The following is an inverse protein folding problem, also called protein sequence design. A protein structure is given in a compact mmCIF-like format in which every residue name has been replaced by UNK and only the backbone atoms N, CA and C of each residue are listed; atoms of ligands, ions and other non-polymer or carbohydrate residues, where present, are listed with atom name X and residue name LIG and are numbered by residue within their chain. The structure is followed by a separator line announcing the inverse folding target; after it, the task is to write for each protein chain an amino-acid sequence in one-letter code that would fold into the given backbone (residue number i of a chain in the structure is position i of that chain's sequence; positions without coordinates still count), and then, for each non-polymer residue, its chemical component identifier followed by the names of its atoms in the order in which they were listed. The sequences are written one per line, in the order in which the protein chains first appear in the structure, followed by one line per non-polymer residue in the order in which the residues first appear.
data_IF_430049716852
#
_entry.id   IF_430049716852
#
_cell.length_a   1.000
_cell.length_b   1.000
_cell.length_c   1.000
_cell.angle_alpha   90.00
_cell.angle_beta   90.00
_cell.angle_gamma   90.00
#
_symmetry.space_group_name_H-M   'P 1'
#
loop_
_entity.id
_entity.type
_entity.pdbx_description
1 polymer ?
#
# COMPACT_ATOMS: atom_id res chain seq x y z
N UNK A 1 13.57 -14.27 -10.93
CA UNK A 1 12.19 -13.24 -11.61
C UNK A 1 11.58 -13.45 -12.66
N UNK A 2 10.87 -13.72 -13.57
CA UNK A 2 10.04 -13.97 -15.10
C UNK A 2 9.59 -12.60 -15.30
N UNK A 3 10.08 -11.23 -15.08
CA UNK A 3 9.83 -9.91 -15.10
C UNK A 3 8.28 -9.85 -15.58
N UNK A 4 7.80 -10.45 -14.89
CA UNK A 4 5.96 -10.19 -15.22
C UNK A 4 5.30 -9.71 -13.59
N UNK A 5 4.17 -9.31 -13.62
CA UNK A 5 3.37 -8.91 -13.22
C UNK A 5 1.94 -9.20 -13.91
N UNK A 6 1.00 -9.84 -12.64
CA UNK A 6 -0.35 -10.73 -13.16
C UNK A 6 -1.47 -9.79 -12.55
N UNK A 7 -1.96 -9.05 -12.90
CA UNK A 7 -3.26 -7.83 -12.60
C UNK A 7 -4.60 -8.77 -12.59
N UNK A 8 -5.22 -9.58 -11.54
CA UNK A 8 -6.33 -10.07 -11.44
C UNK A 8 -7.19 -8.88 -10.96
N UNK A 9 -8.06 -8.24 -12.27
CA UNK A 9 -9.07 -7.27 -12.27
C UNK A 9 -8.88 -5.99 -12.63
N UNK A 10 -8.61 -5.00 -11.80
CA UNK A 10 -7.83 -4.10 -12.88
C UNK A 10 -8.16 -2.61 -12.08
N UNK A 11 -9.85 -2.73 -11.98
CA UNK A 11 -10.93 -1.34 -11.31
C UNK A 11 -11.07 -1.69 -10.08
N UNK A 12 -10.47 -1.96 -9.24
CA UNK A 12 -10.82 -2.01 -7.38
C UNK A 12 -10.36 -0.77 -7.05
N UNK A 13 -10.66 -0.01 -5.90
CA UNK A 13 -9.91 0.53 -5.67
C UNK A 13 -9.39 -0.05 -4.44
N UNK A 14 -7.90 0.14 -4.28
CA UNK A 14 -7.18 -0.11 -2.84
C UNK A 14 -6.87 1.63 -2.31
N UNK A 15 -6.88 1.68 -1.09
CA UNK A 15 -6.51 2.71 -0.27
C UNK A 15 -4.86 1.63 0.61
N UNK A 16 -3.94 2.46 0.25
CA UNK A 16 -2.59 1.66 0.73
C UNK A 16 -1.93 3.17 1.20
N UNK A 17 -0.99 2.68 2.28
CA UNK A 17 -0.32 3.06 3.14
C UNK A 17 1.35 2.31 3.78
N UNK A 18 2.26 3.28 3.76
CA UNK A 18 3.37 2.92 3.83
C UNK A 18 3.85 2.27 5.66
N UNK A 19 4.43 1.46 5.43
CA UNK A 19 4.39 0.49 7.25
C UNK A 19 5.05 1.85 7.97
N UNK A 20 6.19 2.80 7.51
CA UNK A 20 6.81 3.41 8.55
C UNK A 20 5.50 4.43 8.67
N UNK A 21 4.64 4.95 7.89
CA UNK A 21 3.43 5.97 8.42
C UNK A 21 2.21 4.72 9.25
N UNK A 22 1.75 4.04 9.02
CA UNK A 22 1.08 3.07 10.49
C UNK A 22 2.18 3.44 11.60
N UNK A 23 3.41 3.31 11.42
CA UNK A 23 3.64 3.12 13.08
C UNK A 23 3.63 4.94 13.63
N UNK A 24 4.08 5.72 12.34
CA UNK A 24 3.95 7.10 13.15
C UNK A 24 2.26 7.54 12.92
N UNK A 25 0.93 6.50 12.52
CA UNK A 25 -0.32 6.47 12.58
C UNK A 25 -0.50 6.41 14.36
N UNK A 26 -0.12 4.88 15.12
CA UNK A 26 0.13 4.39 16.00
C UNK A 26 0.50 5.10 16.70
N UNK A 27 1.49 5.86 16.67
CA UNK A 27 2.58 6.84 17.97
C UNK A 27 1.49 8.31 18.11
N UNK A 28 0.92 8.55 16.92
CA UNK A 28 0.19 9.96 17.16
C UNK A 28 -1.43 9.87 17.93
N UNK A 29 -1.41 8.33 18.19
CA UNK A 29 -2.34 7.77 18.38
C UNK A 29 -2.07 7.62 19.82
N UNK A 30 -1.05 7.63 20.31
CA UNK A 30 -0.65 6.81 21.72
C UNK A 30 -0.74 8.11 22.46
N UNK A 31 0.35 9.06 21.37
CA UNK A 31 0.88 10.57 22.24
C UNK A 31 -0.41 11.24 22.55
N UNK A 32 -1.83 11.64 21.69
CA UNK A 32 -2.77 12.00 21.63
C UNK A 32 -3.54 12.15 23.52
N UNK A 33 -4.19 12.91 23.63
CA UNK A 33 -5.22 12.94 25.11
C UNK A 33 -5.93 12.32 24.62
N UNK A 34 -6.45 11.14 25.87
CA UNK A 34 -7.32 10.29 25.64
C UNK A 34 -9.13 10.78 25.35
N UNK A 35 -9.15 12.12 25.98
CA UNK A 35 -10.55 13.07 25.43
C UNK A 35 -10.68 12.95 24.22
N UNK A 36 -9.29 12.87 23.17
CA UNK A 36 -9.53 12.94 21.49
C UNK A 36 -9.40 11.84 20.92
N UNK A 37 -8.98 10.63 21.34
CA UNK A 37 -9.03 9.57 20.99
C UNK A 37 -9.88 8.13 21.36
N UNK A 38 -9.97 8.60 23.11
CA UNK A 38 -10.90 7.07 23.43
C UNK A 38 -12.04 6.90 22.99
N UNK A 39 -12.01 5.48 22.70
CA UNK A 39 -13.42 5.24 21.94
C UNK A 39 -13.91 5.50 20.41
N UNK A 40 -13.32 5.95 19.64
CA UNK A 40 -13.13 6.48 18.80
C UNK A 40 -12.16 5.74 17.59
N UNK A 41 -12.84 5.53 16.25
CA UNK A 41 -12.27 4.79 14.81
C UNK A 41 -11.99 5.69 14.22
N UNK A 42 -10.82 5.58 13.71
CA UNK A 42 -9.93 6.51 12.87
C UNK A 42 -9.44 5.38 11.74
N UNK A 43 -9.79 6.16 10.30
CA UNK A 43 -9.02 5.60 9.15
C UNK A 43 -7.10 5.93 8.72
N UNK A 44 -6.56 5.09 8.79
CA UNK A 44 -5.75 5.40 8.25
C UNK A 44 -5.21 5.41 7.01
N UNK A 45 -4.72 6.75 6.67
CA UNK A 45 -3.82 7.02 5.27
C UNK A 45 -3.84 8.17 4.49
N UNK A 46 -3.67 8.97 3.77
CA UNK A 46 -3.68 9.60 3.08
C UNK A 46 -4.92 9.96 1.98
N UNK A 47 -5.57 11.12 1.52
CA UNK A 47 -6.31 11.01 0.90
C UNK A 47 -6.14 10.79 -0.88
N UNK A 48 -4.98 10.83 -0.90
CA UNK A 48 -4.21 11.12 -2.38
C UNK A 48 -3.70 9.38 -2.73
N UNK A 49 -3.70 8.33 -1.40
CA UNK A 49 -3.15 7.44 -1.57
C UNK A 49 -4.53 5.88 -1.97
N UNK A 50 -5.31 6.41 -2.47
CA UNK A 50 -6.36 5.41 -3.07
C UNK A 50 -5.93 5.48 -4.29
N UNK A 51 -6.12 4.04 -4.75
CA UNK A 51 -5.70 3.77 -5.95
C UNK A 51 -6.67 2.82 -6.61
N UNK A 52 -6.90 3.13 -7.83
CA UNK A 52 -7.28 1.63 -8.59
C UNK A 52 -5.83 0.66 -8.78
N UNK A 53 -6.18 -0.54 -9.00
CA UNK A 53 -5.10 -1.43 -8.82
C UNK A 53 -4.21 -1.49 -10.89
N UNK A 54 -5.42 -0.89 -11.76
CA UNK A 54 -4.46 -0.82 -12.40
C UNK A 54 -3.56 0.97 -12.19
N UNK A 55 -4.37 1.94 -11.99
CA UNK A 55 -2.82 3.06 -11.23
C UNK A 55 -1.94 2.63 -11.07
N UNK A 56 -1.52 1.68 -10.18
CA UNK A 56 -0.39 0.82 -9.54
C UNK A 56 0.52 0.07 -10.49
N UNK A 57 -0.33 -0.51 -11.62
CA UNK A 57 0.98 -0.64 -12.78
C UNK A 57 1.54 0.41 -13.45
N UNK A 58 1.15 1.40 -13.29
CA UNK A 58 1.83 2.63 -14.16
C UNK A 58 2.65 2.57 -13.14
N UNK A 59 2.90 2.90 -11.93
CA UNK A 59 3.51 3.54 -10.68
C UNK A 59 4.96 2.33 -11.06
N UNK A 60 4.29 1.09 -10.81
CA UNK A 60 5.72 -0.22 -11.41
C UNK A 60 6.50 -0.14 -12.53
N UNK A 61 5.53 0.59 -13.39
CA UNK A 61 6.00 0.92 -14.91
C UNK A 61 7.64 1.50 -14.91
N UNK A 62 6.93 2.62 -14.80
CA UNK A 62 7.82 4.03 -14.23
C UNK A 62 9.37 3.28 -13.39
N UNK A 63 9.38 2.64 -12.38
CA UNK A 63 10.43 1.74 -11.99
C UNK A 63 11.01 0.78 -12.65
N UNK A 64 9.82 0.07 -13.29
CA UNK A 64 10.12 -1.38 -13.67
C UNK A 64 10.27 -1.16 -15.60
N UNK A 65 10.74 -0.34 -15.94
CA UNK A 65 10.31 -0.62 -17.47
C UNK A 65 10.12 -1.87 -18.48
N UNK A 66 10.86 -2.28 -18.08
CA UNK A 66 10.98 -4.02 -18.70
C UNK A 66 9.87 -4.98 -18.34
N UNK A 67 9.23 -4.38 -17.20
CA UNK A 67 8.10 -5.24 -17.01
C UNK A 67 6.90 -5.93 -17.57
N UNK A 68 6.54 -6.80 -18.05
CA UNK A 68 5.61 -7.17 -18.73
C UNK A 68 4.51 -7.48 -17.58
N UNK A 69 2.71 -6.82 -17.97
CA UNK A 69 1.69 -7.04 -17.77
C UNK A 69 0.88 -7.70 -17.97
N UNK A 70 0.41 -8.96 -17.85
CA UNK A 70 -1.00 -9.42 -18.25
C UNK A 70 -2.05 -9.06 -16.90
N UNK A 71 -3.11 -8.50 -17.73
CA UNK A 71 -3.87 -8.28 -16.95
C UNK A 71 -5.37 -10.01 -17.07
N UNK A 72 -5.82 -10.42 -16.39
CA UNK A 72 -7.26 -11.50 -16.45
C UNK A 72 -7.57 -10.78 -15.35
N UNK A 73 -9.24 -11.27 -16.43
CA UNK A 73 -10.09 -10.50 -15.71
C UNK A 73 -11.20 -11.09 -15.05
N UNK A 74 -10.81 -12.27 -13.82
CA UNK A 74 -10.76 -12.78 -13.24
C UNK A 74 -10.44 -12.32 -11.66
N UNK A 75 -11.88 -12.08 -11.26
CA UNK A 75 -11.77 -11.15 -10.34
C UNK A 75 -11.21 -12.50 -8.75
N UNK A 76 -10.25 -12.39 -8.41
CA UNK A 76 -9.18 -13.52 -6.73
C UNK A 76 -10.14 -12.30 -5.78
N UNK A 77 -10.03 -11.55 -5.94
CA UNK A 77 -10.70 -10.43 -4.47
C UNK A 77 -11.56 -9.43 -5.13
N UNK A 78 -12.87 -9.29 -4.46
CA UNK A 78 -13.88 -8.43 -4.72
C UNK A 78 -14.13 -7.58 -4.62
N UNK A 79 -13.14 -7.52 -3.04
CA UNK A 79 -13.48 -6.56 -2.56
C UNK A 79 -12.66 -4.73 -2.93
N UNK A 80 -13.13 -3.59 -3.05
CA UNK A 80 -12.81 -2.51 -3.06
C UNK A 80 -13.43 -1.25 -2.37
N UNK A 81 -12.28 -0.79 -1.95
CA UNK A 81 -12.36 0.21 -0.89
C UNK A 81 -11.78 1.73 -1.54
N UNK A 82 -12.32 2.77 -1.48
CA UNK A 82 -11.99 4.18 -1.54
C UNK A 82 -12.08 5.01 -0.09
N UNK A 83 -11.37 5.33 0.71
CA UNK A 83 -11.56 5.35 2.09
C UNK A 83 -11.04 7.05 2.10
N UNK A 84 -11.70 7.75 3.08
CA UNK A 84 -11.62 9.19 3.05
C UNK A 84 -10.78 9.40 4.91
N UNK A 85 -9.96 9.94 5.27
CA UNK A 85 -8.62 10.58 6.25
C UNK A 85 -9.10 11.37 6.59
N UNK A 86 -9.84 12.73 6.56
CA UNK A 86 -9.99 13.72 7.08
C UNK A 86 -10.42 13.53 8.49
N UNK A 87 -10.88 12.81 8.89
CA UNK A 87 -10.60 12.72 10.25
C UNK A 87 -9.45 12.58 11.41
N UNK A 88 -8.57 11.47 10.68
CA UNK A 88 -6.91 11.76 11.63
C UNK A 88 -6.54 12.67 11.52
N UNK A 89 -6.65 13.36 9.67
CA UNK A 89 -5.74 14.70 9.53
C UNK A 89 -6.63 15.70 10.64
N UNK A 90 -7.46 16.25 10.53
CA UNK A 90 -8.54 17.30 11.32
C UNK A 90 -8.41 17.07 12.29
N UNK A 91 -7.92 15.87 13.52
CA UNK A 91 -7.99 15.59 14.70
C UNK A 91 -6.75 15.49 15.18
N UNK A 92 -6.06 14.91 14.79
CA UNK A 92 -4.70 14.36 15.25
C UNK A 92 -3.57 15.09 14.36
N UNK A 93 -3.73 15.84 12.96
CA UNK A 93 -2.63 16.28 12.40
C UNK A 93 -2.06 15.21 11.59
N UNK A 94 -2.65 13.85 11.42
CA UNK A 94 -1.54 13.06 10.63
C UNK A 94 -1.92 13.24 9.06
N UNK A 95 -0.67 13.31 8.29
CA UNK A 95 -0.56 12.76 6.93
C UNK A 95 1.00 12.22 6.74
N UNK A 96 0.26 10.66 5.99
CA UNK A 96 1.25 9.75 5.51
C UNK A 96 2.74 10.67 4.88
N UNK A 97 3.84 10.59 4.90
CA UNK A 97 5.10 10.98 4.78
C UNK A 97 5.58 10.70 3.07
N UNK A 98 5.23 9.29 3.36
CA UNK A 98 5.49 7.94 2.26
C UNK A 98 4.74 7.93 1.21
N UNK A 99 4.56 7.91 -0.24
CA UNK A 99 3.75 7.39 -1.54
C UNK A 99 3.76 5.70 -1.56
N UNK A 100 2.58 5.23 -2.04
CA UNK A 100 3.10 4.15 -3.13
C UNK A 100 4.40 4.18 -4.01
N UNK A 101 4.62 5.35 -5.02
CA UNK A 101 5.87 4.96 -5.41
C UNK A 101 7.13 5.35 -4.44
N UNK A 102 7.12 5.60 -3.53
CA UNK A 102 8.59 5.48 -2.84
C UNK A 102 8.83 4.14 -1.77
N UNK A 103 7.50 3.49 -1.86
CA UNK A 103 7.50 2.17 -1.24
C UNK A 103 7.91 1.23 -2.53
N UNK A 104 7.25 1.65 -3.97
CA UNK A 104 8.37 0.78 -4.60
C UNK A 104 9.39 1.05 -5.02
N UNK A 105 10.10 2.07 -5.26
CA UNK A 105 11.19 2.53 -5.09
C UNK A 105 12.05 1.58 -4.32
N UNK A 106 11.46 1.43 -3.08
CA UNK A 106 11.99 0.85 -1.76
C UNK A 106 12.37 -0.70 -1.82
N UNK A 107 11.27 -1.54 -2.45
CA UNK A 107 11.35 -2.48 -3.15
C UNK A 107 12.25 -2.67 -4.24
N UNK A 108 12.28 -1.83 -5.13
CA UNK A 108 13.44 -1.63 -6.32
C UNK A 108 14.67 -1.95 -6.07
N UNK A 109 15.13 -1.26 -4.65
CA UNK A 109 16.77 -0.67 -3.95
C UNK A 109 16.69 -2.23 -3.15
N UNK A 110 15.76 -3.07 -2.42
CA UNK A 110 16.02 -4.21 -1.52
C UNK A 110 16.96 -5.17 -2.43
N UNK A 111 15.60 -5.86 -3.75
CA UNK A 111 16.14 -6.47 -4.73
C UNK A 111 17.35 -5.98 -5.58
N UNK A 112 17.65 -4.87 -5.87
CA UNK A 112 18.98 -5.03 -6.43
C UNK A 112 19.97 -4.89 -5.67
N UNK A 113 19.64 -4.48 -4.23
CA UNK A 113 20.93 -5.34 -3.25
C UNK A 113 21.29 -6.81 -2.55
N UNK A 114 20.15 -7.75 -3.44
CA UNK A 114 19.78 -8.81 -2.97
C UNK A 114 19.48 -8.89 -1.08
N UNK A 115 18.52 -7.81 -0.42
CA UNK A 115 18.35 -7.73 0.54
C UNK A 115 17.19 -9.55 0.79
N UNK A 116 16.86 -9.61 -0.18
CA UNK A 116 15.79 -10.67 -0.01
C UNK A 116 16.72 -12.18 -1.04
N UNK A 117 16.86 -12.87 0.32
CA UNK A 117 17.46 -14.35 -0.53
C UNK A 117 16.73 -15.23 -1.20
N UNK A 118 15.52 -15.43 -1.28
CA UNK A 118 14.70 -15.64 -2.11
C UNK A 118 13.08 -14.91 -1.89
N UNK A 119 12.69 -14.58 -3.07
CA UNK A 119 11.75 -13.58 -3.07
C UNK A 119 10.62 -14.52 -3.55
N UNK A 120 10.64 -16.12 -3.92
CA UNK A 120 9.60 -17.07 -4.11
C UNK A 120 9.08 -17.72 -2.37
N UNK A 121 10.14 -17.04 -1.58
CA UNK A 121 9.99 -18.09 -0.25
C UNK A 121 8.24 -18.17 0.24
N UNK A 122 7.69 -18.76 0.69
CA UNK A 122 6.18 -18.90 1.17
C UNK A 122 5.77 -17.26 2.13
N UNK A 123 6.93 -17.35 2.71
CA UNK A 123 6.74 -16.13 3.89
C UNK A 123 6.23 -15.32 3.66
N UNK A 124 6.24 -14.67 2.26
CA UNK A 124 6.10 -13.60 1.51
C UNK A 124 4.37 -13.68 1.10
N UNK A 125 3.92 -15.02 1.00
CA UNK A 125 2.62 -15.19 0.14
C UNK A 125 1.73 -15.35 1.64
N UNK A 126 0.52 -14.53 1.67
CA UNK A 126 -0.72 -14.87 2.52
C UNK A 126 -1.61 -15.62 2.19
N UNK A 127 -1.72 -16.07 0.71
CA UNK A 127 -3.00 -16.81 0.37
C UNK A 127 -2.55 -18.17 -0.56
N UNK A 128 -1.04 -18.67 0.15
CA UNK A 128 -0.76 -19.91 -0.16
C UNK A 128 -0.26 -20.35 1.29
N UNK A 129 -0.86 -20.02 2.61
CA UNK A 129 -1.14 -20.63 3.73
C UNK A 129 -1.90 -21.70 3.92
#
# INVERSE_FOLDING_TARGET
CEGKITVFGGNQWRPLIHVSDVVKAVLSILEAPISKVGGRVFNVGGNTENYLISDLVNLVKEVFPEVRVETLETMTDQRSYRVKFGKIESELGFLPERTVLDGIREIKNALDKGTFNNVEDRRYYNHLM
#
